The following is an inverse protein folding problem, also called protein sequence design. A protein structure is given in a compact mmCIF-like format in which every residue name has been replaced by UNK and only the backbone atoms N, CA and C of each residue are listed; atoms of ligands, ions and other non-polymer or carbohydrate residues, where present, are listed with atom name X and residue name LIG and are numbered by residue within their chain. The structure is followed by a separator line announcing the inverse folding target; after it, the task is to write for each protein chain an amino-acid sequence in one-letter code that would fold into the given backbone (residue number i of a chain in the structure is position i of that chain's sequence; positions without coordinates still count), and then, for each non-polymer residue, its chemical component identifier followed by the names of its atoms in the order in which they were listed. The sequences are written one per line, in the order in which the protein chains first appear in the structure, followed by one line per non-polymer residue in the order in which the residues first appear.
data_IF_748709618083
#
_entry.id   IF_748709618083
#
_cell.length_a   1.000
_cell.length_b   1.000
_cell.length_c   1.000
_cell.angle_alpha   90.00
_cell.angle_beta   90.00
_cell.angle_gamma   90.00
#
_symmetry.space_group_name_H-M   'P 1'
#
loop_
_entity.id
_entity.type
_entity.pdbx_description
1 polymer ?
#
# COMPACT_ATOMS: atom_id res chain seq x y z
N UNK A 1 -18.38 8.01 -38.90
CA UNK A 1 -17.15 8.57 -39.42
C UNK A 1 -16.50 9.28 -37.82
N UNK A 2 -17.27 9.50 -36.86
CA UNK A 2 -16.71 10.05 -35.63
C UNK A 2 -15.98 8.76 -34.54
N UNK A 3 -16.54 7.73 -34.95
CA UNK A 3 -15.94 6.36 -33.80
C UNK A 3 -14.56 5.71 -34.48
N UNK A 4 -14.24 6.06 -35.67
CA UNK A 4 -12.85 5.92 -36.38
C UNK A 4 -11.93 6.48 -36.14
N UNK A 5 -12.06 8.02 -35.55
CA UNK A 5 -11.15 9.06 -34.64
C UNK A 5 -10.95 8.75 -33.78
N UNK A 6 -12.23 8.63 -32.76
CA UNK A 6 -11.66 8.04 -31.42
C UNK A 6 -10.83 7.11 -31.13
N UNK A 7 -11.19 5.81 -31.73
CA UNK A 7 -10.51 4.83 -31.56
C UNK A 7 -8.65 5.44 -32.48
N UNK A 8 -8.32 5.56 -33.08
CA UNK A 8 -7.03 6.35 -33.74
C UNK A 8 -6.73 7.33 -32.56
N UNK A 9 -7.42 8.44 -32.14
CA UNK A 9 -6.78 8.90 -31.02
C UNK A 9 -5.92 8.45 -29.95
N UNK A 10 -7.01 7.44 -29.03
CA UNK A 10 -6.61 6.47 -28.26
C UNK A 10 -5.68 5.41 -28.61
N UNK A 11 -5.12 5.08 -29.56
CA UNK A 11 -4.43 4.19 -30.19
C UNK A 11 -2.75 4.86 -30.57
N UNK A 12 -3.25 6.11 -30.52
CA UNK A 12 -1.93 7.01 -30.92
C UNK A 12 -1.13 7.67 -29.48
N UNK A 13 -2.56 7.50 -28.37
CA UNK A 13 -2.04 7.77 -27.24
C UNK A 13 -1.38 6.69 -26.45
N UNK A 14 -2.07 5.32 -27.03
CA UNK A 14 -1.01 3.93 -26.35
C UNK A 14 -0.19 3.78 -27.07
N UNK A 15 0.37 3.92 -28.27
CA UNK A 15 1.43 3.92 -29.25
C UNK A 15 2.78 4.83 -28.46
N UNK A 16 2.05 6.16 -27.90
CA UNK A 16 3.00 7.05 -27.49
C UNK A 16 3.68 6.35 -26.07
N UNK A 17 3.11 5.95 -25.42
CA UNK A 17 3.19 5.28 -24.59
C UNK A 17 4.11 4.47 -24.48
N UNK A 18 4.17 3.56 -25.60
CA UNK A 18 5.02 2.16 -26.14
C UNK A 18 6.31 3.05 -26.61
N UNK A 19 6.40 4.03 -27.60
CA UNK A 19 7.52 3.88 -27.77
C UNK A 19 8.26 4.65 -27.53
N UNK A 20 7.81 5.76 -26.26
CA UNK A 20 8.64 6.39 -25.19
C UNK A 20 8.93 6.04 -23.64
N UNK A 21 8.50 4.74 -23.39
CA UNK A 21 8.74 4.37 -22.18
C UNK A 21 8.70 5.70 -21.22
N UNK A 22 8.64 5.29 -19.69
CA UNK A 22 8.42 6.72 -18.65
C UNK A 22 9.29 7.39 -18.83
N UNK A 23 8.68 9.02 -19.39
CA UNK A 23 10.04 9.98 -19.91
C UNK A 23 10.98 10.38 -19.29
N UNK A 24 11.92 9.53 -19.91
CA UNK A 24 13.66 9.84 -18.71
C UNK A 24 13.81 11.20 -17.59
N UNK A 25 13.04 12.76 -18.04
CA UNK A 25 13.46 12.65 -17.22
C UNK A 25 11.86 13.46 -16.29
N UNK A 26 11.10 12.90 -16.49
CA UNK A 26 10.16 12.02 -15.53
C UNK A 26 10.72 11.23 -14.42
N UNK A 27 10.62 9.78 -14.43
CA UNK A 27 11.56 9.18 -14.06
C UNK A 27 12.36 10.09 -12.41
N UNK A 28 13.40 10.70 -13.30
CA UNK A 28 14.20 11.97 -12.70
C UNK A 28 14.02 12.32 -11.94
N UNK A 29 13.31 13.07 -12.02
CA UNK A 29 12.12 14.22 -11.06
C UNK A 29 11.52 13.27 -10.19
N UNK A 30 10.80 11.99 -9.92
CA UNK A 30 10.31 11.58 -9.26
C UNK A 30 11.23 10.83 -8.07
N UNK A 31 12.68 10.08 -8.57
CA UNK A 31 13.57 9.55 -8.23
C UNK A 31 14.26 11.05 -7.15
N UNK A 32 14.24 11.84 -7.78
CA UNK A 32 15.35 13.52 -6.88
C UNK A 32 13.73 13.64 -5.69
N UNK A 33 12.96 13.90 -6.43
CA UNK A 33 11.47 14.35 -5.23
C UNK A 33 11.50 13.19 -4.10
N UNK A 34 11.80 12.09 -4.49
CA UNK A 34 11.09 10.83 -2.95
C UNK A 34 12.90 10.67 -2.64
N UNK A 35 13.89 10.66 -3.52
CA UNK A 35 15.23 11.03 -2.70
C UNK A 35 15.39 12.10 -1.52
N UNK A 36 15.22 13.18 -1.94
CA UNK A 36 14.84 14.74 -0.96
C UNK A 36 14.11 14.02 0.13
N UNK A 37 12.82 13.41 0.18
CA UNK A 37 11.49 13.57 0.84
C UNK A 37 11.87 12.19 2.18
N UNK A 38 12.50 11.30 1.46
CA UNK A 38 13.20 10.38 1.90
C UNK A 38 14.52 10.46 3.03
N UNK A 39 15.31 11.13 2.35
CA UNK A 39 16.44 11.67 2.94
C UNK A 39 16.40 12.79 4.42
N UNK A 40 14.93 13.42 4.38
CA UNK A 40 14.22 14.32 5.24
C UNK A 40 13.84 13.69 6.16
N UNK A 41 12.80 12.11 5.81
CA UNK A 41 12.16 11.75 6.73
C UNK A 41 13.23 10.56 7.42
N UNK A 42 14.13 9.87 7.18
CA UNK A 42 15.03 9.07 7.25
C UNK A 42 15.85 9.40 9.07
N UNK A 43 16.25 10.89 8.89
CA UNK A 43 16.64 11.23 10.21
C UNK A 43 15.69 11.30 11.75
N UNK A 44 14.11 11.60 10.98
CA UNK A 44 13.32 10.92 12.40
C UNK A 44 12.95 9.63 12.27
N UNK A 45 12.80 9.28 11.40
CA UNK A 45 11.56 7.99 11.32
C UNK A 45 12.34 6.75 9.62
N UNK A 46 13.43 5.95 10.00
CA UNK A 46 13.67 5.19 9.05
C UNK A 46 12.09 4.42 8.49
N UNK A 47 11.53 3.78 9.48
CA UNK A 47 10.59 3.14 8.64
C UNK A 47 9.40 3.78 7.85
N UNK A 48 9.28 4.97 7.88
CA UNK A 48 8.08 5.53 6.88
C UNK A 48 8.94 6.00 5.91
N UNK A 49 10.21 6.18 5.76
CA UNK A 49 11.25 6.84 4.85
C UNK A 49 11.16 5.45 4.19
N UNK A 50 11.14 4.22 4.49
CA UNK A 50 11.86 2.59 4.12
C UNK A 50 10.21 2.31 3.53
N UNK A 51 9.14 2.87 3.89
CA UNK A 51 8.19 2.39 3.47
C UNK A 51 7.49 3.68 2.01
N UNK A 52 7.80 4.76 1.98
CA UNK A 52 7.69 5.48 1.40
C UNK A 52 8.11 5.30 -0.14
N UNK A 53 9.75 5.03 0.15
CA UNK A 53 10.33 4.10 -0.84
C UNK A 53 9.96 3.07 -1.81
N UNK A 54 9.55 2.43 -0.52
CA UNK A 54 9.44 1.04 -1.46
C UNK A 54 7.86 1.00 -2.18
N UNK A 55 6.58 2.13 -1.77
CA UNK A 55 5.72 2.35 -1.75
C UNK A 55 5.29 2.96 -3.81
N UNK A 56 6.91 3.81 -3.79
CA UNK A 56 6.72 4.60 -5.14
C UNK A 56 7.20 3.91 -5.85
N UNK A 57 8.94 2.77 -5.03
CA UNK A 57 9.09 1.65 -6.45
C UNK A 57 8.08 0.63 -7.04
N UNK A 58 7.36 0.27 -6.33
CA UNK A 58 5.93 -0.83 -6.38
C UNK A 58 5.08 -0.14 -7.38
N UNK A 59 4.88 1.65 -7.04
CA UNK A 59 4.22 2.40 -8.11
C UNK A 59 4.92 2.57 -9.56
N UNK A 60 5.94 2.91 -9.58
CA UNK A 60 6.90 2.82 -10.56
C UNK A 60 6.83 1.82 -11.53
N UNK A 61 7.07 0.10 -10.72
CA UNK A 61 6.96 -1.04 -11.03
C UNK A 61 5.36 -1.05 -12.17
N UNK A 62 4.32 -0.88 -11.58
CA UNK A 62 3.31 -0.78 -12.23
C UNK A 62 3.10 -0.08 -13.35
N UNK A 63 3.52 1.27 -12.94
CA UNK A 63 3.79 2.48 -14.16
C UNK A 63 4.47 2.21 -15.01
N UNK A 64 5.06 0.69 -15.45
CA UNK A 64 6.07 -0.03 -16.51
C UNK A 64 6.79 0.78 -16.58
N UNK A 65 7.63 1.52 -15.74
CA UNK A 65 9.40 1.90 -15.69
C UNK A 65 9.99 0.78 -16.65
N UNK A 66 11.13 0.87 -17.49
CA UNK A 66 11.90 -0.10 -17.74
C UNK A 66 12.39 -1.09 -17.20
N UNK A 67 12.48 -2.48 -16.84
CA UNK A 67 13.19 -2.95 -15.22
C UNK A 67 14.77 -2.68 -15.47
N UNK A 68 15.32 -2.03 -16.47
CA UNK A 68 16.87 -1.79 -16.52
C UNK A 68 16.73 -0.58 -15.60
N UNK A 69 16.44 0.46 -15.16
CA UNK A 69 15.89 1.16 -14.21
C UNK A 69 15.95 1.26 -13.05
N UNK A 70 14.58 0.00 -13.16
CA UNK A 70 13.96 -0.30 -11.63
C UNK A 70 15.14 -1.24 -10.97
N UNK A 71 15.98 -1.74 -12.17
CA UNK A 71 17.10 -2.63 -11.16
C UNK A 71 18.04 -2.05 -10.75
N UNK A 72 18.39 -0.80 -11.60
CA UNK A 72 19.49 -0.16 -11.33
C UNK A 72 18.83 0.70 -9.43
N UNK A 73 17.96 1.23 -9.55
CA UNK A 73 17.22 1.84 -8.43
C UNK A 73 17.06 0.86 -7.48
N UNK A 74 16.47 -0.35 -7.38
CA UNK A 74 16.45 -1.72 -6.51
C UNK A 74 18.08 -1.69 -6.07
N UNK A 75 18.96 -1.86 -6.89
CA UNK A 75 20.66 -2.07 -6.45
C UNK A 75 21.18 -1.16 -6.07
N UNK A 76 20.47 0.73 -5.79
CA UNK A 76 21.11 1.55 -4.76
C UNK A 76 20.51 1.43 -3.56
N UNK A 77 19.37 1.39 -4.08
CA UNK A 77 18.29 0.82 -2.73
C UNK A 77 18.76 -0.04 -1.91
N UNK A 78 19.16 -1.27 -2.43
CA UNK A 78 20.43 -2.27 -1.57
C UNK A 78 21.16 -2.24 -1.19
N UNK A 79 22.11 -0.96 -1.76
CA UNK A 79 23.80 -0.95 -1.26
C UNK A 79 23.60 0.11 -0.55
N UNK A 80 22.51 1.35 -0.54
CA UNK A 80 22.38 1.88 0.72
C UNK A 80 21.53 1.39 2.01
N UNK A 81 21.10 -0.01 2.52
CA UNK A 81 20.55 -0.80 3.33
C UNK A 81 21.85 -1.24 3.68
N UNK A 82 22.41 -2.08 2.87
CA UNK A 82 24.11 -2.93 3.26
C UNK A 82 25.06 -1.56 4.20
N UNK A 83 24.96 -0.72 3.72
CA UNK A 83 26.12 1.17 4.14
C UNK A 83 25.66 1.18 5.27
N UNK A 84 23.78 1.20 5.77
CA UNK A 84 23.32 2.00 6.44
C UNK A 84 23.34 1.22 7.63
N UNK A 85 22.93 -0.31 7.39
CA UNK A 85 23.25 -1.10 8.46
C UNK A 85 24.85 -1.19 8.87
N UNK A 86 25.78 -1.61 7.82
CA UNK A 86 27.08 -1.25 8.16
C UNK A 86 27.30 -0.67 9.04
N UNK A 87 26.98 0.88 8.57
CA UNK A 87 27.60 2.27 9.64
C UNK A 87 26.91 2.38 11.01
N UNK A 88 25.45 1.36 11.02
CA UNK A 88 24.77 1.94 12.06
C UNK A 88 25.85 0.46 12.87
N UNK A 89 25.89 -0.38 12.43
CA UNK A 89 26.50 -1.64 13.31
C UNK A 89 28.02 -1.87 13.84
N UNK A 90 29.14 -0.53 12.86
CA UNK A 90 29.80 -0.61 13.05
C UNK A 90 30.76 1.70 14.34
N UNK A 91 29.76 1.75 13.82
CA UNK A 91 29.86 3.33 15.05
C UNK A 91 29.83 3.31 16.44
N UNK A 92 30.57 3.30 17.18
CA UNK A 92 29.81 3.87 18.74
C UNK A 92 28.48 4.53 18.91
N UNK A 93 27.52 4.16 19.37
CA UNK A 93 26.45 4.90 20.16
C UNK A 93 26.63 6.44 20.15
N UNK A 94 28.12 6.37 21.06
CA UNK A 94 28.38 8.00 21.48
C UNK A 94 29.21 8.84 20.46
N UNK A 95 29.49 8.34 19.19
CA UNK A 95 29.78 8.69 17.78
C UNK A 95 28.39 9.73 17.69
N UNK A 96 27.27 8.91 17.31
CA UNK A 96 25.74 9.21 16.72
C UNK A 96 25.36 10.46 18.03
N UNK A 97 25.65 10.51 18.86
CA UNK A 97 24.99 11.21 20.13
C UNK A 97 25.71 12.64 19.91
N UNK A 98 27.16 13.14 19.77
CA UNK A 98 28.19 13.46 19.66
C UNK A 98 27.76 14.58 18.25
N UNK A 99 27.01 14.25 17.11
CA UNK A 99 26.98 14.42 15.83
C UNK A 99 25.21 14.78 16.34
N UNK A 100 24.24 14.60 16.77
CA UNK A 100 22.99 14.90 17.37
C UNK A 100 22.27 14.08 16.82
N UNK A 101 22.61 12.97 16.33
CA UNK A 101 21.74 12.22 15.82
C UNK A 101 21.33 10.74 16.49
N UNK A 102 20.51 11.29 17.47
CA UNK A 102 19.90 10.29 19.22
C UNK A 102 19.19 9.23 18.20
N UNK A 103 18.39 9.68 17.14
CA UNK A 103 17.77 8.07 16.29
C UNK A 103 18.32 7.03 16.32
N UNK A 104 19.54 7.44 15.71
CA UNK A 104 20.73 6.27 15.27
C UNK A 104 21.19 4.93 16.35
N UNK A 105 21.24 5.73 17.64
CA UNK A 105 21.68 4.93 18.67
C UNK A 105 20.18 3.88 18.91
N UNK A 106 19.10 4.36 18.97
CA UNK A 106 17.39 3.47 19.00
C UNK A 106 17.84 2.24 18.06
N UNK A 107 17.78 2.65 16.47
CA UNK A 107 18.28 2.23 15.76
C UNK A 107 19.01 1.00 15.79
N UNK A 108 20.45 1.70 16.40
CA UNK A 108 21.91 0.34 16.25
C UNK A 108 20.91 -0.77 17.86
N UNK A 109 20.11 -0.26 18.79
CA UNK A 109 19.78 -1.15 19.77
C UNK A 109 18.73 -2.08 19.30
N UNK A 110 17.79 -1.46 18.45
CA UNK A 110 16.92 -2.62 17.59
C UNK A 110 17.65 -3.60 16.83
N UNK A 111 18.64 -2.78 16.00
CA UNK A 111 18.94 -4.02 15.02
C UNK A 111 19.63 -5.25 15.36
N UNK A 112 20.46 -4.58 16.97
CA UNK A 112 21.64 -5.57 17.80
C UNK A 112 20.57 -6.41 18.40
N UNK A 113 19.20 -6.14 18.87
CA UNK A 113 18.82 -7.15 19.14
C UNK A 113 17.60 -7.72 18.80
N UNK A 114 17.31 -7.81 17.43
CA UNK A 114 16.89 -8.38 16.53
C UNK A 114 17.90 -9.64 16.32
N UNK A 115 19.15 -9.38 15.67
CA UNK A 115 20.30 -10.21 15.03
C UNK A 115 21.04 -10.93 15.93
N UNK A 116 20.99 -10.74 16.92
CA UNK A 116 21.90 -11.31 18.52
C UNK A 116 20.93 -12.49 19.02
N UNK A 117 20.93 -13.14 18.41
CA UNK A 117 20.24 -14.26 19.27
C UNK A 117 21.06 -15.17 20.82
N UNK A 118 21.63 -14.18 21.12
CA UNK A 118 22.62 -14.59 22.81
C UNK A 118 21.80 -14.02 23.32
N UNK A 119 21.41 -14.36 24.94
CA UNK A 119 20.82 -14.07 25.97
C UNK A 119 21.14 -12.70 25.86
N UNK A 120 19.87 -11.25 26.44
CA UNK A 120 20.01 -9.79 26.21
C UNK A 120 20.74 -10.10 27.90
N UNK A 121 21.62 -9.57 28.21
CA UNK A 121 22.34 -9.89 29.57
C UNK A 121 21.51 -8.79 30.28
N UNK A 122 21.16 -8.81 31.68
CA UNK A 122 19.69 -8.17 32.62
C UNK A 122 20.54 -6.53 32.52
N UNK A 123 21.93 -6.38 32.50
CA UNK A 123 21.95 -4.88 32.66
C UNK A 123 21.85 -4.50 31.21
N UNK A 124 21.75 -5.01 30.28
CA UNK A 124 21.12 -4.13 28.66
C UNK A 124 19.87 -4.93 28.08
N UNK A 125 19.14 -5.36 28.86
CA UNK A 125 17.83 -5.54 29.22
C UNK A 125 16.66 -4.21 28.50
N UNK A 126 16.24 -3.65 27.65
CA UNK A 126 15.26 -2.21 27.58
C UNK A 126 13.96 -3.01 28.04
N UNK A 127 13.53 -2.54 28.98
CA UNK A 127 11.94 -2.91 29.59
C UNK A 127 10.97 -2.59 28.69
N UNK A 128 11.37 -1.11 28.05
CA UNK A 128 10.49 -0.95 27.12
C UNK A 128 10.24 -1.52 25.36
N UNK A 129 11.28 -1.81 25.15
CA UNK A 129 11.54 -2.46 23.72
C UNK A 129 11.42 -4.09 23.86
N UNK A 130 12.29 -4.38 24.86
CA UNK A 130 12.64 -6.12 24.56
C UNK A 130 11.46 -6.85 25.17
N UNK A 131 10.99 -5.98 26.34
CA UNK A 131 9.52 -7.18 26.81
C UNK A 131 8.47 -6.63 26.04
N UNK A 132 8.34 -5.61 25.39
CA UNK A 132 7.15 -5.79 23.95
C UNK A 132 7.46 -6.78 23.00
N UNK A 133 8.63 -7.06 22.39
CA UNK A 133 8.64 -8.10 21.38
C UNK A 133 8.45 -9.34 22.26
N UNK A 134 8.91 -9.81 23.73
CA UNK A 134 8.78 -10.96 24.08
C UNK A 134 7.48 -11.36 24.71
N UNK A 135 6.41 -10.38 25.00
CA UNK A 135 4.86 -10.37 25.12
C UNK A 135 3.94 -10.72 24.08
N UNK A 136 4.69 -10.06 22.42
CA UNK A 136 3.85 -10.26 21.38
C UNK A 136 4.05 -11.55 20.81
N UNK A 137 5.40 -12.17 21.03
CA UNK A 137 6.01 -13.37 20.92
C UNK A 137 5.25 -14.74 22.08
N UNK A 138 5.10 -14.02 22.92
CA UNK A 138 4.12 -15.22 24.29
C UNK A 138 2.63 -15.24 23.80
N UNK A 139 2.15 -13.83 23.20
CA UNK A 139 0.67 -13.73 22.74
C UNK A 139 0.43 -14.83 21.62
N UNK A 140 1.24 -14.54 20.56
CA UNK A 140 1.26 -15.65 19.52
C UNK A 140 1.73 -16.77 20.01
N UNK A 141 2.66 -17.50 20.64
CA UNK A 141 3.01 -18.53 21.09
C UNK A 141 1.62 -19.28 21.39
N UNK A 142 1.36 -18.79 22.77
CA UNK A 142 0.17 -19.16 23.12
C UNK A 142 -1.65 -18.63 22.73
N UNK A 143 -1.42 -18.37 21.82
CA UNK A 143 -2.82 -18.47 20.62
C UNK A 143 -3.46 -19.86 20.11
N UNK A 144 -2.50 -20.71 19.93
CA UNK A 144 -3.06 -21.85 19.41
C UNK A 144 -3.92 -21.63 17.89
N UNK A 145 -4.79 -22.60 17.31
CA UNK A 145 -5.19 -22.72 15.93
C UNK A 145 -6.29 -21.36 15.87
N UNK A 146 -6.96 -21.71 17.38
CA UNK A 146 -8.57 -21.15 17.30
C UNK A 146 -8.35 -19.70 18.55
N UNK A 147 -7.17 -19.50 18.78
CA UNK A 147 -7.09 -18.43 20.09
C UNK A 147 -8.09 -18.97 21.31
N UNK A 148 -7.98 -17.78 22.50
CA UNK A 148 -8.58 -17.62 23.45
C UNK A 148 -9.57 -17.02 23.87
N UNK A 149 -10.01 -16.44 22.60
CA UNK A 149 -11.89 -15.78 22.68
C UNK A 149 -11.33 -14.45 22.66
N UNK A 150 -12.16 -13.74 21.95
CA UNK A 150 -12.00 -12.60 21.77
C UNK A 150 -12.77 -11.72 23.07
N UNK A 151 -11.42 -10.99 23.72
CA UNK A 151 -11.18 -10.02 24.90
C UNK A 151 -10.52 -10.63 26.24
N UNK A 152 -10.28 -11.79 25.69
CA UNK A 152 -9.54 -12.90 26.98
C UNK A 152 -7.68 -12.65 26.51
N UNK A 153 -7.47 -11.74 25.67
CA UNK A 153 -5.87 -11.45 25.69
C UNK A 153 -5.07 -11.53 27.27
N UNK A 154 -4.52 -12.08 27.46
CA UNK A 154 -3.37 -11.85 28.69
C UNK A 154 -2.37 -10.80 28.42
N UNK A 155 -1.79 -10.76 27.27
CA UNK A 155 -0.94 -10.26 26.95
C UNK A 155 -0.92 -8.60 26.57
N UNK A 156 -1.99 -8.25 26.61
CA UNK A 156 -2.63 -6.79 26.22
C UNK A 156 -2.47 -5.84 27.50
N UNK A 157 -2.35 -6.47 28.43
CA UNK A 157 -2.18 -5.10 29.38
C UNK A 157 -0.51 -5.38 30.08
N UNK A 158 0.20 -6.08 29.53
CA UNK A 158 1.33 -5.82 29.66
C UNK A 158 2.22 -5.27 28.39
N UNK A 159 1.59 -5.13 27.60
CA UNK A 159 2.03 -4.92 26.10
C UNK A 159 2.05 -3.16 26.36
N UNK A 160 2.66 -1.85 26.30
CA UNK A 160 2.34 -0.38 26.46
C UNK A 160 1.45 -0.14 25.23
N UNK A 161 2.22 -0.60 23.95
CA UNK A 161 1.62 -0.18 22.65
C UNK A 161 0.80 -1.63 21.82
N UNK A 162 -0.12 -1.85 22.86
CA UNK A 162 -0.95 -3.25 22.27
C UNK A 162 -1.66 -2.44 21.05
N UNK A 163 -2.58 -2.00 21.19
CA UNK A 163 -3.40 -1.37 20.50
C UNK A 163 -2.96 -0.82 18.99
N UNK A 164 -1.80 -0.33 19.20
CA UNK A 164 -0.83 0.49 18.57
C UNK A 164 -0.35 -0.65 17.17
N UNK A 165 0.77 -1.13 17.66
CA UNK A 165 2.26 -1.21 17.03
C UNK A 165 2.06 -3.22 17.13
N UNK A 166 1.27 -3.21 18.42
CA UNK A 166 1.28 -4.97 18.22
C UNK A 166 -0.07 -5.51 18.15
N UNK A 167 -1.11 -4.41 17.84
CA UNK A 167 -2.76 -5.21 17.68
C UNK A 167 -2.98 -6.41 17.19
N UNK A 168 -2.10 -6.49 15.51
CA UNK A 168 -1.78 -7.65 14.99
C UNK A 168 -1.33 -8.55 16.16
N UNK A 169 -0.36 -9.08 17.02
CA UNK A 169 -0.08 -10.03 17.94
C UNK A 169 -1.67 -10.33 18.63
N UNK A 170 -2.16 -9.26 19.38
CA UNK A 170 -3.57 -9.34 19.98
C UNK A 170 -4.78 -10.15 19.03
N UNK A 171 -4.54 -9.70 18.03
CA UNK A 171 -5.91 -10.33 17.23
C UNK A 171 -5.53 -12.12 17.42
N UNK A 172 -4.33 -11.87 17.00
CA UNK A 172 -3.49 -13.56 16.93
C UNK A 172 -3.97 -14.15 18.39
N UNK A 173 -3.38 -13.83 19.50
CA UNK A 173 -3.76 -14.49 20.64
C UNK A 173 -5.22 -14.57 21.04
N UNK A 174 -6.14 -13.42 20.73
CA UNK A 174 -7.76 -14.09 21.04
C UNK A 174 -8.43 -14.73 19.84
N UNK A 175 -7.99 -14.67 18.71
CA UNK A 175 -8.95 -15.58 18.01
C UNK A 175 -7.54 -16.39 16.44
N UNK A 176 -6.69 -17.04 17.38
CA UNK A 176 -6.10 -17.48 16.88
C UNK A 176 -5.12 -17.33 15.83
N UNK A 177 -4.67 -17.83 14.77
CA UNK A 177 -4.17 -18.15 13.65
C UNK A 177 -5.09 -18.08 12.79
N UNK A 178 -6.59 -18.44 12.85
CA UNK A 178 -7.48 -18.24 11.30
C UNK A 178 -7.93 -16.86 12.08
N UNK A 179 -7.43 -16.10 13.04
CA UNK A 179 -7.65 -14.90 13.05
C UNK A 179 -6.72 -13.44 12.17
N UNK A 180 -5.51 -14.00 12.59
CA UNK A 180 -4.39 -13.21 12.17
C UNK A 180 -4.50 -13.60 10.33
N UNK A 181 -4.72 -15.10 9.80
CA UNK A 181 -5.24 -15.70 8.36
C UNK A 181 -6.56 -14.28 7.77
N UNK A 182 -7.45 -14.26 8.96
CA UNK A 182 -8.72 -13.67 7.92
C UNK A 182 -8.33 -12.41 7.78
N UNK A 183 -7.51 -11.38 8.75
CA UNK A 183 -7.02 -9.74 8.01
C UNK A 183 -5.92 -9.89 7.42
N UNK A 184 -5.25 -10.99 6.76
CA UNK A 184 -4.28 -10.54 6.07
C UNK A 184 -5.17 -10.91 5.02
N UNK A 185 -5.96 -11.86 4.78
CA UNK A 185 -7.07 -11.95 3.49
C UNK A 185 -7.56 -10.28 3.11
N UNK A 186 -7.93 -10.00 4.56
CA UNK A 186 -8.97 -9.00 4.24
C UNK A 186 -8.61 -7.65 3.07
N UNK A 187 -7.23 -7.41 3.95
CA UNK A 187 -6.00 -6.43 2.99
C UNK A 187 -5.97 -6.84 1.41
N UNK A 188 -5.93 -8.27 1.46
CA UNK A 188 -5.57 -9.01 -0.10
C UNK A 188 -6.83 -8.53 -0.72
N UNK A 189 -7.95 -8.86 -0.16
CA UNK A 189 -9.42 -8.69 -0.69
C UNK A 189 -8.97 -6.99 -1.00
N UNK A 190 -8.46 -5.73 -0.39
CA UNK A 190 -8.78 -4.68 -0.63
C UNK A 190 -7.92 -4.09 -1.61
N UNK A 191 -6.94 -4.82 -1.93
CA UNK A 191 -5.90 -4.58 -2.66
C UNK A 191 -6.64 -4.90 -4.39
N UNK A 192 -7.31 -6.19 -4.23
CA UNK A 192 -7.95 -6.65 -5.34
C UNK A 192 -9.30 -5.66 -5.71
N UNK A 193 -9.37 -5.31 -5.01
CA UNK A 193 -10.63 -4.48 -4.92
C UNK A 193 -10.06 -2.88 -5.41
N UNK A 194 -9.03 -2.41 -5.47
CA UNK A 194 -8.03 -1.23 -5.38
C UNK A 194 -8.05 -1.22 -6.77
N UNK A 195 -7.49 -2.53 -7.31
CA UNK A 195 -6.78 -2.82 -8.52
C UNK A 195 -7.79 -2.98 -9.07
N UNK A 196 -9.20 -3.31 -8.90
CA UNK A 196 -10.33 -3.27 -9.88
C UNK A 196 -10.73 -2.05 -10.46
N UNK A 197 -10.68 -1.18 -9.46
CA UNK A 197 -11.24 0.16 -9.88
C UNK A 197 -9.90 0.82 -10.25
N UNK A 198 -8.69 0.93 -10.14
CA UNK A 198 -7.70 1.31 -11.11
C UNK A 198 -7.75 0.83 -12.67
N UNK A 199 -7.89 -0.52 -12.81
CA UNK A 199 -8.29 -0.85 -14.66
C UNK A 199 -9.56 -0.11 -14.75
N UNK A 200 -10.36 0.18 -14.26
CA UNK A 200 -11.95 0.83 -14.49
C UNK A 200 -11.08 2.37 -14.77
N UNK A 201 -10.44 2.57 -14.82
CA UNK A 201 -10.29 4.21 -14.83
C UNK A 201 -9.82 4.46 -16.14
N UNK A 202 -10.06 5.46 -17.02
CA UNK A 202 -9.58 6.02 -18.16
C UNK A 202 -8.55 7.05 -17.92
N UNK A 203 -8.11 7.34 -17.01
CA UNK A 203 -7.22 8.60 -16.54
C UNK A 203 -6.06 8.23 -15.52
N UNK A 204 -4.55 8.34 -16.27
CA UNK A 204 -3.82 8.06 -15.35
C UNK A 204 -3.41 8.65 -14.46
N UNK A 205 -3.69 9.48 -13.95
CA UNK A 205 -4.17 10.70 -12.59
C UNK A 205 -4.42 9.57 -11.45
N UNK A 206 -5.39 9.07 -12.13
CA UNK A 206 -6.83 8.13 -11.02
C UNK A 206 -6.26 6.95 -10.94
N UNK A 207 -5.66 6.63 -11.80
CA UNK A 207 -5.26 5.07 -12.30
C UNK A 207 -3.95 5.24 -10.64
N UNK A 208 -3.08 6.06 -10.85
CA UNK A 208 -1.50 6.26 -10.15
C UNK A 208 -2.12 6.64 -8.69
N UNK A 209 -3.28 7.46 -8.29
CA UNK A 209 -3.35 7.94 -7.45
C UNK A 209 -4.18 6.40 -6.30
N UNK A 210 -5.29 5.85 -7.04
CA UNK A 210 -5.88 5.10 -6.19
C UNK A 210 -4.91 3.95 -6.10
N UNK A 211 -3.90 3.97 -6.72
CA UNK A 211 -3.06 2.44 -6.77
C UNK A 211 -2.00 2.78 -5.99
N UNK A 212 -1.53 3.90 -5.75
CA UNK A 212 -0.83 4.54 -4.78
C UNK A 212 -0.83 4.50 -3.29
N UNK A 213 -1.97 5.04 -2.69
CA UNK A 213 -3.00 4.96 -1.90
C UNK A 213 -2.58 3.27 -1.57
N UNK A 214 -3.48 2.37 -2.66
CA UNK A 214 -3.30 0.84 -1.98
C UNK A 214 -2.27 -0.05 -1.91
N UNK A 215 -1.39 0.29 -2.76
CA UNK A 215 -0.02 -0.34 -2.18
C UNK A 215 0.59 0.70 -0.93
N UNK A 216 0.77 1.37 -0.55
CA UNK A 216 0.55 2.64 0.87
C UNK A 216 0.06 1.48 2.10
N UNK A 217 -1.10 1.64 1.99
CA UNK A 217 -1.50 0.76 3.06
C UNK A 217 -1.37 -0.87 3.03
N UNK A 218 -1.53 -1.07 2.03
CA UNK A 218 -1.19 -2.78 2.33
C UNK A 218 0.47 -2.74 2.61
N UNK A 219 1.29 -2.24 2.33
CA UNK A 219 3.02 -2.45 2.46
C UNK A 219 2.87 -2.15 3.87
N UNK A 220 2.00 -1.18 4.87
CA UNK A 220 2.01 -1.06 5.85
C UNK A 220 1.29 -1.90 6.36
N UNK A 221 0.46 -2.04 6.46
CA UNK A 221 -0.11 -3.38 6.78
C UNK A 221 0.93 -4.58 6.79
N UNK A 222 1.55 -5.15 5.79
CA UNK A 222 2.32 -6.10 5.95
C UNK A 222 3.46 -6.05 6.33
N UNK A 223 4.14 -4.31 6.46
CA UNK A 223 5.47 -4.19 7.68
C UNK A 223 5.00 -4.47 8.88
N UNK A 224 3.62 -3.34 9.36
CA UNK A 224 3.33 -4.36 11.10
C UNK A 224 2.70 -5.73 11.12
N UNK A 225 2.52 -6.27 10.14
CA UNK A 225 2.17 -8.07 10.38
C UNK A 225 3.51 -8.63 10.50
N UNK A 226 4.42 -8.19 10.06
CA UNK A 226 5.92 -9.16 9.90
C UNK A 226 6.72 -8.29 11.20
N UNK A 227 6.56 -7.70 11.90
CA UNK A 227 7.23 -6.75 12.76
C UNK A 227 6.65 -7.88 14.25
N UNK A 228 4.84 -7.82 13.88
CA UNK A 228 4.40 -8.17 15.19
C UNK A 228 4.73 -9.79 15.19
N UNK A 229 4.70 -10.71 13.98
CA UNK A 229 5.66 -11.93 14.10
C UNK A 229 6.85 -11.87 14.07
N UNK A 230 7.78 -10.66 14.56
CA UNK A 230 9.21 -11.32 14.81
C UNK A 230 10.45 -11.47 13.70
N UNK A 231 9.67 -11.51 12.34
CA UNK A 231 10.59 -11.23 10.91
C UNK A 231 10.87 -10.15 11.08
N UNK A 232 10.57 -8.92 11.31
CA UNK A 232 11.39 -7.57 11.21
C UNK A 232 11.24 -6.86 12.51
N UNK A 233 12.39 -5.76 12.76
CA UNK A 233 12.42 -4.98 14.42
C UNK A 233 11.65 -4.13 14.32
N UNK A 234 11.25 -4.04 15.54
CA UNK A 234 10.07 -3.28 15.70
C UNK A 234 10.28 -1.91 15.14
N UNK A 235 9.35 -1.06 14.18
CA UNK A 235 9.17 0.14 13.48
C UNK A 235 7.97 1.01 13.84
N UNK A 236 7.07 0.67 14.82
CA UNK A 236 6.64 1.65 15.55
C UNK A 236 5.34 2.08 14.39
N UNK A 237 5.18 1.21 13.49
CA UNK A 237 4.16 1.26 12.74
C UNK A 237 2.82 1.13 12.51
N UNK A 238 1.34 2.14 12.83
CA UNK A 238 0.31 0.94 12.93
C UNK A 238 -0.25 0.06 12.18
N UNK A 239 -0.88 -0.89 12.52
CA UNK A 239 -2.12 -1.38 11.08
C UNK A 239 -3.26 -0.68 10.79
N UNK A 240 -3.19 -0.40 9.11
CA UNK A 240 -4.20 0.67 9.00
C UNK A 240 -5.51 0.17 9.44
N UNK A 241 -6.06 1.14 9.58
CA UNK A 241 -7.85 0.59 9.65
C UNK A 241 -8.14 -0.06 11.15
N UNK A 242 -7.41 -0.82 12.08
CA UNK A 242 -7.59 -1.36 12.58
C UNK A 242 -6.65 -1.00 13.72
N UNK A 243 -5.64 -0.67 14.07
CA UNK A 243 -5.17 0.29 14.94
C UNK A 243 -5.86 1.60 15.28
N UNK A 244 -5.71 1.72 17.24
CA UNK A 244 -6.03 2.76 17.69
C UNK A 244 -4.94 3.40 17.70
N UNK A 245 -4.61 4.57 16.38
CA UNK A 245 -4.09 5.96 16.64
C UNK A 245 -5.26 7.24 16.01
N UNK A 246 -4.72 8.17 16.26
CA UNK A 246 -5.79 9.31 16.58
C UNK A 246 -5.64 9.64 15.11
N UNK A 247 -3.97 10.09 14.32
CA UNK A 247 -3.96 10.95 13.39
C UNK A 247 -3.65 9.55 12.22
N UNK A 248 -3.19 8.28 12.52
CA UNK A 248 -3.46 7.53 11.50
C UNK A 248 -4.85 7.21 11.11
N UNK A 249 -5.51 7.35 12.01
CA UNK A 249 -7.42 7.16 11.69
C UNK A 249 -7.82 8.07 10.71
N UNK A 250 -7.43 9.32 11.01
CA UNK A 250 -8.11 10.36 9.73
C UNK A 250 -7.30 10.68 9.10
N UNK A 251 -6.05 9.99 8.68
CA UNK A 251 -5.50 9.71 7.37
C UNK A 251 -5.83 8.85 7.13
N UNK A 252 -6.02 7.53 7.01
CA UNK A 252 -6.86 6.21 6.71
C UNK A 252 -8.47 6.87 6.28
N UNK A 253 -9.09 7.37 6.83
CA UNK A 253 -10.18 7.97 6.57
C UNK A 253 -9.71 8.63 5.13
N UNK A 254 -9.03 9.85 5.15
CA UNK A 254 -8.99 10.48 4.12
C UNK A 254 -8.23 9.33 2.73
N UNK A 255 -8.00 8.38 2.96
CA UNK A 255 -7.11 7.48 1.88
C UNK A 255 -8.73 6.71 1.29
N UNK A 256 -9.09 6.14 2.53
CA UNK A 256 -10.73 5.39 1.94
C UNK A 256 -11.16 6.51 1.12
N UNK A 257 -11.93 7.63 1.66
CA UNK A 257 -12.53 8.51 1.19
C UNK A 257 -12.10 8.77 -0.32
N UNK A 258 -11.13 9.18 -0.54
CA UNK A 258 -10.39 9.54 -1.98
C UNK A 258 -10.42 8.18 -2.78
N UNK A 259 -10.08 7.10 -2.43
CA UNK A 259 -10.64 5.68 -3.24
C UNK A 259 -12.11 5.49 -3.80
N UNK A 260 -13.23 5.82 -2.94
CA UNK A 260 -14.22 5.70 -2.45
C UNK A 260 -14.87 6.60 -3.94
N UNK A 261 -14.22 7.69 -3.68
CA UNK A 261 -14.68 9.07 -4.68
C UNK A 261 -14.28 8.77 -6.36
N UNK A 262 -12.68 8.23 -6.12
CA UNK A 262 -12.62 7.47 -7.56
C UNK A 262 -13.60 6.61 -7.86
N UNK A 263 -13.87 5.81 -7.11
CA UNK A 263 -14.73 4.98 -7.79
C UNK A 263 -15.74 5.05 -7.78
N UNK A 264 -16.85 5.79 -7.40
CA UNK A 264 -17.89 6.84 -7.65
C UNK A 264 -18.13 7.06 -8.98
N UNK A 265 -16.57 8.25 -9.26
CA UNK A 265 -16.67 9.02 -10.53
C UNK A 265 -16.70 7.75 -12.06
N UNK A 266 -16.10 6.86 -11.47
CA UNK A 266 -15.52 5.30 -12.55
C UNK A 266 -17.24 4.60 -12.92
N UNK A 267 -18.18 4.33 -11.41
CA UNK A 267 -19.23 4.00 -12.44
C UNK A 267 -20.20 4.78 -12.51
N UNK A 268 -20.17 6.46 -12.46
CA UNK A 268 -20.97 7.54 -12.93
C UNK A 268 -20.81 7.02 -14.79
N UNK A 269 -19.63 7.89 -14.78
CA UNK A 269 -18.81 7.56 -16.21
C UNK A 269 -19.77 6.16 -17.18
N UNK A 270 -19.19 5.01 -16.34
CA UNK A 270 -19.73 3.62 -16.80
C UNK A 270 -21.38 3.67 -17.31
N UNK A 271 -21.69 4.05 -16.47
CA UNK A 271 -23.79 4.25 -16.42
C UNK A 271 -23.82 5.75 -17.53
N UNK A 272 -23.29 6.57 -17.82
CA UNK A 272 -23.52 7.20 -18.89
C UNK A 272 -23.17 6.74 -20.27
N UNK A 273 -22.15 5.75 -20.37
CA UNK A 273 -21.84 5.33 -21.46
C UNK A 273 -22.75 4.24 -21.88
N UNK A 274 -23.57 3.56 -20.97
CA UNK A 274 -24.43 2.49 -21.10
C UNK A 274 -25.22 3.18 -21.79
N UNK A 275 -26.21 4.72 -21.06
CA UNK A 275 -27.20 5.27 -21.47
C UNK A 275 -26.67 5.89 -22.92
N UNK A 276 -25.74 6.16 -23.23
CA UNK A 276 -25.50 6.60 -24.60
C UNK A 276 -25.64 5.78 -25.57
N UNK A 277 -24.90 4.53 -24.97
CA UNK A 277 -25.09 3.24 -26.08
C UNK A 277 -26.42 2.89 -26.31
N UNK A 278 -27.33 2.84 -25.33
CA UNK A 278 -28.94 2.06 -25.03
C UNK A 278 -29.81 3.31 -26.25
N UNK A 279 -28.98 4.64 -26.27
CA UNK A 279 -29.79 5.56 -26.91
C UNK A 279 -29.72 5.43 -28.49
N UNK A 280 -28.33 5.36 -28.79
CA UNK A 280 -28.02 5.03 -30.11
C UNK A 280 -28.24 3.71 -30.42
N UNK A 281 -28.40 2.65 -29.60
CA UNK A 281 -29.49 1.25 -30.57
C UNK A 281 -31.08 1.52 -30.60
N UNK A 282 -31.30 2.58 -29.50
CA UNK A 282 -32.81 3.09 -29.95
C UNK A 282 -32.84 3.42 -31.22
N UNK A 283 -32.08 5.02 -31.20
CA UNK A 283 -31.78 5.21 -32.57
C UNK A 283 -32.08 4.47 -33.88
N UNK A 284 -31.26 3.81 -34.04
CA UNK A 284 -30.98 2.69 -35.37
C UNK A 284 -31.73 2.07 -35.68
N UNK A 285 -32.62 1.49 -34.14
CA UNK A 285 -34.15 0.72 -34.59
C UNK A 285 -34.92 1.13 -34.75
N UNK A 286 -35.14 2.50 -34.62
CA UNK A 286 -36.04 3.05 -35.44
C UNK A 286 -35.92 3.80 -36.97
N UNK A 287 -34.53 3.42 -37.65
CA UNK A 287 -33.78 3.95 -38.93
C UNK A 287 -34.40 2.80 -39.55
N UNK A 288 -34.27 1.44 -38.92
CA UNK A 288 -33.86 0.30 -39.56
C UNK A 288 -36.11 0.07 -39.66
N UNK A 289 -37.05 0.36 -38.94
CA UNK A 289 -38.11 -0.23 -39.05
C UNK A 289 -38.40 0.81 -40.94
N UNK A 290 -38.58 -0.22 -41.61
CA UNK A 290 -39.32 0.42 -42.79
C UNK A 290 -40.98 0.76 -42.43
N UNK A 291 -40.62 2.05 -43.56
CA UNK A 291 -41.82 2.78 -43.90
C UNK A 291 -42.82 1.56 -44.28
N UNK A 292 -43.36 0.47 -43.87
CA UNK A 292 -44.31 -0.67 -44.13
C UNK A 292 -45.48 -0.32 -43.77
N UNK A 293 -45.79 0.71 -43.91
CA UNK A 293 -48.02 0.33 -43.97
C UNK A 293 -48.12 1.69 -45.02
N UNK A 294 -47.82 1.27 -46.54
CA UNK A 294 -48.43 1.30 -47.56
C UNK A 294 -49.37 0.31 -47.71
N UNK A 295 -50.74 0.22 -47.08
CA UNK A 295 -51.99 -0.26 -47.49
C UNK A 295 -52.27 0.29 -49.02
N UNK A 296 -52.27 -0.62 -49.79
CA UNK A 296 -53.00 -0.37 -51.20
C UNK A 296 -54.47 -0.05 -51.09
N UNK A 297 -55.08 1.12 -50.84
CA UNK A 297 -56.70 1.19 -51.11
C UNK A 297 -57.43 0.27 -52.28
N UNK A 298 -58.05 -0.85 -52.11
CA UNK A 298 -58.34 -1.14 -52.94
C UNK A 298 -60.12 -0.37 -54.02
N UNK A 299 -59.75 -0.20 -54.78
CA UNK A 299 -60.75 0.14 -55.83
C UNK A 299 -61.92 -0.24 -56.25
N UNK A 300 -62.95 -0.16 -55.33
CA UNK A 300 -64.26 -0.65 -55.81
C UNK A 300 -64.83 -0.26 -56.73
N UNK A 301 -65.41 -0.99 -57.99
CA UNK A 301 -65.73 -0.48 -58.97
C UNK A 301 -67.20 -1.13 -59.06
#
# INVERSE_FOLDING_TARGET
RSTRVRSSAASDVYKRQEENGANKKAFKYICGITAATCGLIVTENLSTAVLLAGSVFLLMFVGRVPFKQLGLLAGIGFACIIIGVGTIKYIPGEAWDKIGLHRMVTWQSRLNNHFDESEIPAAKFDIDNDAQIAHANIAIASSHILGKGPGNSVQRDFLSQAFSDFIYAIIIEELGLVGGAFVAILYILLLMRIAKIARNCDKSYYIFLVTGIGILLVLQATFNMLVAVGIMPVTGQPLPLISKGGTSTLVNCVYIGMILSISRYVNDLKRQQAEELLAQQTEQSQEIAPENNIIPQEKSV
#
